data_IF_828772521686
#
_entry.id   IF_828772521686
#
_cell.length_a   1.000
_cell.length_b   1.000
_cell.length_c   1.000
_cell.angle_alpha   90.00
_cell.angle_beta   90.00
_cell.angle_gamma   90.00
#
_symmetry.space_group_name_H-M   'P 1'
#
loop_
_entity.id
_entity.type
_entity.pdbx_description
1 polymer ?
#
# COMPACT_ATOMS: atom_id res chain seq x y z
N UNK A 1 -17.45 -7.51 8.91
CA UNK A 1 -16.33 -8.30 9.55
C UNK A 1 -16.48 -9.38 10.68
N UNK A 2 -17.90 -10.29 10.40
CA UNK A 2 -18.64 -11.19 11.56
C UNK A 2 -18.07 -12.28 11.35
N UNK A 3 -16.65 -12.65 10.57
CA UNK A 3 -15.97 -14.12 10.49
C UNK A 3 -14.47 -13.68 10.12
N UNK A 4 -14.52 -12.02 11.24
CA UNK A 4 -12.86 -12.34 11.32
C UNK A 4 -12.17 -13.15 12.46
N UNK A 5 -12.43 -13.25 13.34
CA UNK A 5 -12.23 -13.80 14.18
C UNK A 5 -11.76 -15.22 14.12
N UNK A 6 -12.34 -16.10 13.37
CA UNK A 6 -11.91 -17.61 12.64
C UNK A 6 -10.80 -17.12 11.62
N UNK A 7 -10.78 -16.09 10.93
CA UNK A 7 -9.78 -15.78 9.83
C UNK A 7 -8.69 -15.48 10.87
N UNK A 8 -8.45 -14.66 11.52
CA UNK A 8 -7.45 -14.25 12.70
C UNK A 8 -6.41 -15.54 13.18
N UNK A 9 -7.75 -16.85 13.72
CA UNK A 9 -7.18 -17.62 14.05
C UNK A 9 -6.63 -18.46 12.88
N UNK A 10 -6.97 -18.69 11.89
CA UNK A 10 -6.09 -19.50 10.92
C UNK A 10 -5.08 -18.63 10.07
N UNK A 11 -4.56 -17.35 10.93
CA UNK A 11 -3.56 -16.88 10.39
C UNK A 11 -3.31 -16.10 9.20
N UNK A 12 -4.91 -16.09 8.20
CA UNK A 12 -5.07 -16.08 6.84
C UNK A 12 -4.19 -14.89 6.34
N UNK A 13 -4.37 -13.57 7.09
CA UNK A 13 -3.33 -12.77 6.82
C UNK A 13 -1.88 -13.02 6.17
N UNK A 14 -1.40 -14.08 7.27
CA UNK A 14 -0.09 -14.24 6.52
C UNK A 14 0.04 -15.09 5.30
N UNK A 15 -0.98 -15.65 4.71
CA UNK A 15 -1.02 -16.28 3.17
C UNK A 15 -1.35 -15.04 2.40
N UNK A 16 -2.10 -14.04 2.59
CA UNK A 16 -2.66 -12.76 1.68
C UNK A 16 -0.96 -11.98 1.58
N UNK A 17 -0.51 -11.73 2.36
CA UNK A 17 0.84 -10.89 2.63
C UNK A 17 2.32 -11.44 3.33
N UNK A 18 3.13 -11.29 2.52
CA UNK A 18 4.44 -12.36 2.47
C UNK A 18 5.54 -11.40 3.94
N UNK A 19 5.34 -9.36 3.70
CA UNK A 19 5.70 -9.07 4.50
C UNK A 19 5.59 -8.43 5.78
N UNK A 20 6.69 -8.77 6.66
CA UNK A 20 5.67 -9.04 8.36
C UNK A 20 5.18 -7.52 9.19
N UNK A 21 5.70 -6.29 8.14
CA UNK A 21 5.14 -5.18 8.86
C UNK A 21 3.98 -4.83 8.27
N UNK A 22 4.11 -4.93 7.14
CA UNK A 22 2.46 -5.25 6.26
C UNK A 22 1.45 -5.94 6.95
N UNK A 23 1.87 -7.25 7.55
CA UNK A 23 1.00 -8.18 8.25
C UNK A 23 0.67 -7.56 9.51
N UNK A 24 1.35 -7.17 10.41
CA UNK A 24 1.15 -6.22 11.69
C UNK A 24 0.33 -5.16 11.17
N UNK A 25 0.77 -4.20 10.49
CA UNK A 25 -0.03 -3.29 9.56
C UNK A 25 -1.68 -3.88 9.77
N UNK A 26 -1.99 -5.01 9.19
CA UNK A 26 -3.21 -4.91 8.54
C UNK A 26 -3.81 -5.80 9.41
N UNK A 27 -3.56 -6.60 10.33
CA UNK A 27 -4.06 -7.25 11.83
C UNK A 27 -4.36 -6.42 12.70
N UNK A 28 -3.49 -5.18 12.85
CA UNK A 28 -3.73 -3.64 13.32
C UNK A 28 -5.05 -3.10 13.28
N UNK A 29 -5.02 -2.94 12.18
CA UNK A 29 -6.22 -2.39 11.16
C UNK A 29 -7.54 -3.04 11.40
N UNK A 30 -7.60 -4.06 10.97
CA UNK A 30 -8.69 -5.62 10.77
C UNK A 30 -8.84 -5.51 12.24
N UNK A 31 -8.11 -5.65 13.59
CA UNK A 31 -8.31 -5.55 14.44
C UNK A 31 -8.99 -4.38 15.47
N UNK A 32 -8.79 -3.23 14.68
CA UNK A 32 -9.26 -1.53 15.37
C UNK A 32 -10.87 -1.75 14.77
N UNK A 33 -10.85 -2.16 13.26
CA UNK A 33 -12.01 -1.23 12.72
C UNK A 33 -13.24 -2.50 13.25
N UNK A 34 -12.41 -3.88 13.58
CA UNK A 34 -13.66 -5.04 13.65
C UNK A 34 -14.12 -5.12 15.40
N UNK A 35 -13.40 -4.28 16.08
CA UNK A 35 -13.60 -3.25 18.09
C UNK A 35 -14.63 -2.32 17.54
N UNK A 36 -14.41 -1.86 16.67
CA UNK A 36 -15.57 -0.48 16.33
C UNK A 36 -14.52 0.80 16.23
N UNK A 37 -13.51 0.58 17.36
CA UNK A 37 -11.82 1.54 17.29
C UNK A 37 -11.83 2.53 15.83
N UNK A 38 -12.09 2.13 15.37
CA UNK A 38 -12.19 2.54 13.36
C UNK A 38 -13.48 2.72 12.95
N UNK A 39 -14.17 3.61 12.73
CA UNK A 39 -14.93 3.64 11.99
C UNK A 39 -15.11 4.07 10.63
N UNK A 40 -15.09 2.87 9.60
CA UNK A 40 -14.49 3.43 8.50
C UNK A 40 -15.21 2.12 7.71
N UNK A 41 -15.13 1.97 5.88
CA UNK A 41 -15.63 0.78 5.36
C UNK A 41 -14.82 0.23 4.33
N UNK A 42 -13.66 0.88 4.37
CA UNK A 42 -12.86 0.46 3.38
C UNK A 42 -11.57 -0.87 4.28
N UNK A 43 -11.30 -1.01 5.45
CA UNK A 43 -10.92 -1.83 6.03
C UNK A 43 -11.81 -3.21 5.75
N UNK A 44 -13.01 -3.16 5.83
CA UNK A 44 -14.04 -4.49 5.84
C UNK A 44 -14.39 -4.73 4.13
N UNK A 45 -14.16 -4.01 3.64
CA UNK A 45 -13.64 -3.86 1.56
C UNK A 45 -12.65 -4.61 1.85
N UNK A 46 -11.56 -4.92 2.11
CA UNK A 46 -10.44 -5.31 2.03
C UNK A 46 -10.75 -7.00 2.29
N UNK A 47 -10.76 -6.94 3.39
CA UNK A 47 -11.52 -8.23 4.80
C UNK A 47 -12.07 -8.97 3.74
N UNK A 48 -13.61 -8.45 3.05
CA UNK A 48 -14.07 -9.19 1.96
C UNK A 48 -13.43 -9.91 0.88
N UNK A 49 -12.80 -9.47 0.20
CA UNK A 49 -11.66 -9.97 -1.26
C UNK A 49 -10.82 -10.66 -0.59
N UNK A 50 -9.99 -10.35 0.56
CA UNK A 50 -8.87 -11.27 0.96
C UNK A 50 -9.94 -12.81 1.41
N UNK A 51 -10.90 -12.64 2.38
CA UNK A 51 -11.78 -13.69 2.78
C UNK A 51 -11.99 -14.55 1.53
N UNK A 52 -12.41 -14.18 -0.02
CA UNK A 52 -13.34 -14.71 -0.44
C UNK A 52 -12.03 -15.16 -1.98
N UNK A 53 -10.68 -14.99 -1.40
CA UNK A 53 -9.47 -14.90 -2.47
C UNK A 53 -9.51 -14.38 -3.30
N UNK A 54 -10.34 -12.97 -4.08
CA UNK A 54 -10.68 -11.97 -4.65
C UNK A 54 -9.68 -11.46 -5.63
N UNK A 55 -9.53 -11.09 -6.76
CA UNK A 55 -8.26 -10.02 -7.85
C UNK A 55 -9.28 -9.16 -7.68
N UNK A 56 -8.15 -8.09 -7.53
CA UNK A 56 -8.43 -6.50 -8.30
C UNK A 56 -7.90 -5.97 -9.11
N UNK A 57 -8.59 -4.97 -10.05
CA UNK A 57 -7.81 -4.93 -10.98
C UNK A 57 -7.63 -3.21 -10.61
N UNK A 58 -6.07 -3.23 -10.89
CA UNK A 58 -4.98 -2.12 -10.25
C UNK A 58 -4.78 -1.02 -11.79
N UNK A 59 -5.25 0.13 -12.10
CA UNK A 59 -4.96 0.46 -13.69
C UNK A 59 -3.50 0.98 -13.60
N UNK A 60 -2.64 1.25 -14.39
CA UNK A 60 -1.35 1.32 -14.92
C UNK A 60 -1.89 2.81 -14.38
N UNK A 61 -2.67 3.85 -14.94
CA UNK A 61 -2.39 4.96 -14.38
C UNK A 61 -3.43 5.88 -13.83
N UNK A 62 -3.71 6.91 -13.05
CA UNK A 62 -4.93 7.50 -12.54
C UNK A 62 -5.73 7.81 -13.02
N UNK A 63 -6.82 6.94 -12.79
CA UNK A 63 -8.45 7.58 -13.48
C UNK A 63 -9.30 8.20 -12.73
N UNK A 64 -8.75 8.96 -11.57
CA UNK A 64 -9.79 9.64 -10.64
C UNK A 64 -9.03 10.59 -10.03
N UNK A 65 -9.37 12.31 -9.95
CA UNK A 65 -8.98 13.18 -8.64
C UNK A 65 -9.23 12.87 -7.32
N UNK A 66 -8.63 12.61 -6.69
CA UNK A 66 -9.33 12.87 -5.10
C UNK A 66 -9.66 14.29 -4.90
N UNK A 67 -10.57 14.73 -4.13
CA UNK A 67 -10.99 16.05 -4.01
C UNK A 67 -11.69 16.40 -2.82
N UNK A 68 -11.08 14.90 -2.14
CA UNK A 68 -11.67 14.77 -0.57
C UNK A 68 -10.70 15.40 0.25
N UNK A 69 -10.01 16.27 -0.02
CA UNK A 69 -9.18 17.12 1.26
C UNK A 69 -9.44 18.66 1.15
N UNK A 70 -8.67 19.07 2.57
CA UNK A 70 -8.65 20.59 3.22
C UNK A 70 -9.69 20.72 3.79
N UNK A 71 -10.19 21.87 3.91
CA UNK A 71 -10.72 22.43 4.86
C UNK A 71 -12.12 21.83 4.95
N UNK A 72 -12.79 21.61 3.92
CA UNK A 72 -13.94 21.30 3.49
C UNK A 72 -14.33 19.60 3.51
N UNK A 73 -13.11 19.16 4.18
CA UNK A 73 -13.14 17.35 3.96
C UNK A 73 -13.76 16.74 5.69
N UNK A 74 -14.47 15.92 5.29
CA UNK A 74 -14.87 15.28 6.34
C UNK A 74 -13.78 14.62 7.16
N UNK A 75 -12.49 13.56 6.65
CA UNK A 75 -11.77 12.77 7.49
C UNK A 75 -9.88 13.76 7.00
N UNK A 76 -10.07 14.36 6.17
CA UNK A 76 -9.19 14.51 5.72
C UNK A 76 -8.72 16.47 5.36
N UNK A 77 -8.01 17.23 6.60
CA UNK A 77 -8.46 17.98 6.55
C UNK A 77 -6.55 18.91 6.01
N UNK A 78 -6.01 18.17 5.87
CA UNK A 78 -5.04 18.43 5.57
C UNK A 78 -4.38 17.88 4.29
N UNK A 79 -3.55 18.90 3.16
CA UNK A 79 -3.73 18.58 1.68
C UNK A 79 -2.63 17.64 1.59
N UNK A 80 -2.61 16.33 0.63
CA UNK A 80 -1.89 15.19 0.08
C UNK A 80 -1.21 15.15 -1.03
N UNK A 81 0.10 14.52 -1.12
CA UNK A 81 0.63 14.47 -2.29
C UNK A 81 -0.44 13.38 -3.40
N UNK A 82 -1.01 12.85 -3.26
CA UNK A 82 -2.69 12.46 -3.34
C UNK A 82 -3.93 13.13 -4.32
N UNK A 83 -3.59 14.62 -3.37
CA UNK A 83 -4.74 15.55 -3.77
C UNK A 83 -4.91 15.81 -5.13
N UNK A 84 -6.03 16.04 -6.06
CA UNK A 84 -6.04 16.52 -7.04
C UNK A 84 -4.84 16.43 -8.00
N UNK A 85 -5.14 15.26 -8.06
CA UNK A 85 -3.96 14.39 -8.95
C UNK A 85 -4.22 14.29 -10.50
N UNK A 86 -3.78 14.85 -11.49
CA UNK A 86 -4.65 14.55 -12.69
C UNK A 86 -4.69 13.25 -13.22
N UNK A 87 -6.24 13.34 -14.12
CA UNK A 87 -6.32 12.04 -14.76
C UNK A 87 -5.80 11.52 -16.01
N UNK A 88 -5.53 10.66 -16.33
CA UNK A 88 -5.11 9.94 -18.02
C UNK A 88 -6.26 9.81 -18.16
N UNK A 89 -6.72 9.88 -19.64
CA UNK A 89 -7.93 9.27 -20.27
C UNK A 89 -7.30 7.63 -20.62
N UNK A 90 -8.55 6.60 -20.44
CA UNK A 90 -8.23 5.10 -21.03
C UNK A 90 -8.54 5.02 -22.59
N UNK A 91 -7.96 4.51 -22.95
CA UNK A 91 -7.80 3.87 -24.35
C UNK A 91 -8.94 2.50 -24.06
N UNK A 92 -10.18 2.85 -24.26
CA UNK A 92 -11.39 2.01 -23.83
C UNK A 92 -10.81 0.22 -25.38
N UNK A 93 -11.00 1.04 -26.36
CA UNK A 93 -11.04 0.15 -27.34
C UNK A 93 -9.43 -0.95 -27.36
N UNK A 94 -8.60 -0.57 -26.74
CA UNK A 94 -7.42 -1.36 -26.46
C UNK A 94 -7.61 -2.26 -25.37
N UNK A 95 -8.48 -2.27 -24.59
CA UNK A 95 -8.94 -3.16 -23.29
C UNK A 95 -9.55 -4.59 -24.12
N UNK A 96 -8.71 -5.71 -23.76
CA UNK A 96 -9.11 -7.20 -23.70
C UNK A 96 -9.26 -7.77 -22.57
N UNK A 97 -10.58 -7.77 -21.92
CA UNK A 97 -10.43 -9.46 -21.23
C UNK A 97 -9.84 -10.11 -21.09
N UNK A 98 -8.90 -10.23 -19.65
CA UNK A 98 -8.26 -11.68 -19.57
C UNK A 98 -8.94 -12.77 -19.84
N UNK A 99 -8.98 -13.90 -20.57
CA UNK A 99 -9.86 -15.44 -20.83
C UNK A 99 -9.49 -16.04 -19.73
N UNK A 100 -8.40 -16.00 -18.81
CA UNK A 100 -8.29 -16.49 -16.96
C UNK A 100 -8.23 -15.10 -16.28
N UNK A 101 -8.64 -15.84 -15.40
CA UNK A 101 -8.43 -14.97 -14.14
C UNK A 101 -7.21 -15.33 -13.35
N UNK A 102 -5.78 -14.83 -13.67
CA UNK A 102 -4.44 -15.14 -12.70
C UNK A 102 -4.10 -14.34 -12.42
N UNK A 103 -3.96 -13.93 -10.82
CA UNK A 103 -2.81 -13.23 -9.96
C UNK A 103 -1.62 -13.02 -10.84
N UNK A 104 -1.85 -11.34 -11.48
CA UNK A 104 -0.44 -11.03 -11.78
C UNK A 104 0.71 -10.58 -10.23
N UNK A 105 1.50 -11.25 -10.61
CA UNK A 105 2.90 -11.68 -9.49
C UNK A 105 3.55 -10.16 -9.60
N UNK A 106 3.83 -9.88 -10.57
CA UNK A 106 5.00 -8.86 -10.76
C UNK A 106 4.16 -7.60 -10.57
N UNK A 107 2.65 -7.10 -11.25
CA UNK A 107 2.19 -6.10 -10.75
C UNK A 107 1.82 -6.02 -9.01
N UNK A 108 1.63 -7.47 -8.46
CA UNK A 108 1.46 -7.01 -7.53
C UNK A 108 2.72 -7.02 -6.38
N UNK A 109 3.98 -7.20 -7.03
CA UNK A 109 4.95 -7.11 -6.34
C UNK A 109 5.40 -5.48 -6.37
N UNK A 110 4.93 -4.83 -7.90
CA UNK A 110 5.13 -3.68 -7.89
C UNK A 110 4.52 -2.68 -7.33
N UNK A 111 2.97 -2.52 -6.59
CA UNK A 111 2.23 -2.24 -6.14
C UNK A 111 2.66 -2.23 -4.39
N UNK A 112 2.78 -3.54 -4.05
CA UNK A 112 3.42 -3.63 -2.35
C UNK A 112 4.32 -2.60 -2.37
N UNK A 113 5.27 -2.51 -3.32
CA UNK A 113 6.95 -1.93 -2.94
C UNK A 113 6.84 -0.46 -3.06
N UNK A 114 5.68 -0.12 -4.20
CA UNK A 114 5.20 1.59 -4.30
C UNK A 114 4.12 2.09 -2.66
N UNK A 115 3.60 1.28 -2.44
CA UNK A 115 2.45 1.55 -1.90
C UNK A 115 2.49 1.08 -0.14
N UNK A 116 2.68 -0.34 0.06
CA UNK A 116 2.67 -0.91 1.17
C UNK A 116 3.64 -1.22 2.06
N UNK A 117 4.73 -1.40 1.39
CA UNK A 117 6.38 -2.03 1.49
C UNK A 117 7.55 -1.09 3.11
N UNK A 118 7.20 0.09 2.12
CA UNK A 118 8.13 1.19 2.43
C UNK A 118 7.62 2.32 3.39
N UNK A 119 7.95 2.38 4.74
CA UNK A 119 7.57 3.31 5.54
C UNK A 119 7.68 4.56 5.16
N UNK A 120 6.79 5.83 5.11
CA UNK A 120 7.21 7.16 4.09
C UNK A 120 8.13 7.74 4.49
N UNK A 121 9.13 7.52 5.44
CA UNK A 121 10.07 7.66 5.74
C UNK A 121 11.55 7.46 5.37
N UNK A 122 11.13 5.80 5.02
CA UNK A 122 12.39 5.59 3.59
C UNK A 122 12.05 5.62 2.57
N UNK A 123 11.05 6.56 1.96
CA UNK A 123 11.18 7.33 0.44
C UNK A 123 12.30 8.15 0.69
N UNK A 124 11.80 9.36 1.68
CA UNK A 124 12.93 10.66 2.30
C UNK A 124 14.72 9.64 2.63
N UNK A 125 14.86 8.86 2.86
CA UNK A 125 16.10 7.88 2.91
C UNK A 125 16.60 7.68 1.92
N UNK A 126 16.06 7.16 1.73
CA UNK A 126 16.09 6.45 0.09
C UNK A 126 16.89 7.32 -1.08
N UNK A 127 15.92 8.68 -1.42
CA UNK A 127 15.95 9.83 -1.92
C UNK A 127 17.22 10.56 -1.73
N UNK A 128 17.59 10.67 0.12
CA UNK A 128 18.83 11.06 0.10
C UNK A 128 20.08 10.46 0.03
N UNK A 129 19.96 9.15 0.16
CA UNK A 129 20.90 8.18 -0.38
C UNK A 129 21.28 8.46 -2.00
N UNK A 130 20.35 8.46 -3.00
CA UNK A 130 20.52 8.58 -4.11
C UNK A 130 20.92 9.37 -4.35
N UNK A 131 20.83 11.10 -3.86
CA UNK A 131 21.26 12.55 -3.98
C UNK A 131 22.55 12.47 -3.78
N UNK A 132 22.91 11.33 -2.27
CA UNK A 132 24.33 11.53 -2.56
C UNK A 132 25.24 10.75 -3.43
N UNK A 133 24.70 9.49 -3.47
CA UNK A 133 25.66 8.88 -5.12
C UNK A 133 25.43 9.61 -6.00
N UNK A 134 24.27 10.46 -6.62
CA UNK A 134 24.68 11.09 -7.11
C UNK A 134 25.87 12.34 -7.22
N UNK A 135 25.90 12.39 -6.21
CA UNK A 135 27.00 13.89 -5.67
C UNK A 135 28.87 13.26 -5.26
N UNK A 136 29.18 11.50 -5.32
CA UNK A 136 29.94 10.88 -4.63
C UNK A 136 30.14 11.21 -3.64
N UNK A 137 29.37 11.45 -2.52
CA UNK A 137 29.82 11.33 -1.38
C UNK A 137 29.89 10.13 -0.56
N UNK A 138 30.82 9.66 -0.53
CA UNK A 138 31.15 8.08 0.04
C UNK A 138 31.01 7.86 0.78
N UNK A 139 31.42 8.90 1.91
CA UNK A 139 31.46 9.25 3.26
C UNK A 139 29.71 8.73 3.92
N UNK A 140 28.99 9.79 3.18
CA UNK A 140 27.48 9.85 3.46
C UNK A 140 26.58 8.25 3.00
N UNK A 141 27.34 7.70 1.76
CA UNK A 141 26.95 6.42 1.59
C UNK A 141 26.68 5.87 2.66
N UNK A 142 28.18 5.01 3.02
CA UNK A 142 28.23 4.28 4.25
C UNK A 142 27.40 4.43 5.57
N UNK A 143 27.48 5.52 5.86
CA UNK A 143 26.37 6.19 6.98
C UNK A 143 25.05 5.57 6.75
N UNK A 144 24.20 5.57 5.68
CA UNK A 144 23.56 5.42 5.22
C UNK A 144 22.65 4.51 5.29
N UNK A 145 24.01 3.43 4.38
CA UNK A 145 23.60 1.89 4.27
C UNK A 145 23.67 1.26 5.52
N UNK A 146 24.39 1.38 6.49
CA UNK A 146 24.66 1.15 7.41
C UNK A 146 23.38 1.48 8.82
N UNK A 147 22.14 2.43 8.18
CA UNK A 147 21.19 2.22 9.04
C UNK A 147 20.32 1.66 8.35
N UNK A 148 20.09 1.22 7.11
CA UNK A 148 19.81 0.34 6.23
C UNK A 148 19.16 -0.62 6.42
N UNK A 149 20.69 -1.38 6.78
CA UNK A 149 20.72 -3.13 7.44
C UNK A 149 20.44 -3.10 8.39
N UNK A 150 20.54 -2.01 9.26
CA UNK A 150 20.24 -2.32 10.64
C UNK A 150 18.73 -2.93 11.31
N UNK A 151 17.81 -1.91 9.85
CA UNK A 151 16.74 -1.92 10.23
C UNK A 151 16.04 -2.93 9.03
N UNK A 152 16.62 -3.46 8.03
CA UNK A 152 15.63 -4.93 7.85
C UNK A 152 16.05 -5.97 8.60
N UNK A 153 16.49 -5.76 9.96
CA UNK A 153 16.54 -6.96 10.65
C UNK A 153 15.72 -6.98 11.64
N UNK A 154 14.93 -6.20 11.83
CA UNK A 154 13.46 -5.63 12.30
C UNK A 154 12.63 -6.61 11.79
#
# INVERSE_FOLDING_TARGET
MKEYPEFKRLKSINQMVTYAPSQSYWKTAFDKTYSGKIDTWDYQWVFTIWKHQGLCIIPNQNLITNIGFGEGATNTLTDSEFANLPTVPIEVNQMSHPSNLVLNKEALTYAFAQFYQLPSWWKSKIKSLMKALYQGDFSKIQTKLKELTTMSNL
#
